data_IF_323530969739
#
_entry.id   IF_323530969739
#
_cell.length_a   1.000
_cell.length_b   1.000
_cell.length_c   1.000
_cell.angle_alpha   90.00
_cell.angle_beta   90.00
_cell.angle_gamma   90.00
#
_symmetry.space_group_name_H-M   'P 1'
#
loop_
_entity.id
_entity.type
_entity.pdbx_description
1 polymer ?
#
# COMPACT_ATOMS: atom_id res chain seq x y z
N UNK A 1 31.31 -23.47 -7.16
CA UNK A 1 30.68 -22.84 -8.60
C UNK A 1 29.17 -22.58 -8.21
N UNK A 2 27.98 -23.40 -7.98
CA UNK A 2 26.47 -23.13 -7.59
C UNK A 2 26.79 -21.78 -6.47
N UNK A 3 27.43 -22.39 -5.73
CA UNK A 3 27.15 -21.58 -3.84
C UNK A 3 27.35 -19.92 -4.86
N UNK A 4 28.69 -19.98 -5.34
CA UNK A 4 28.83 -18.33 -5.29
C UNK A 4 27.96 -17.96 -7.02
N UNK A 5 27.25 -18.48 -7.43
CA UNK A 5 26.26 -18.11 -8.55
C UNK A 5 25.37 -17.93 -7.24
N UNK A 6 24.70 -18.19 -6.28
CA UNK A 6 23.42 -18.39 -5.72
C UNK A 6 23.85 -16.70 -4.62
N UNK A 7 25.03 -16.61 -4.66
CA UNK A 7 25.46 -15.41 -3.72
C UNK A 7 25.66 -14.41 -4.33
N UNK A 8 26.18 -14.56 -6.27
CA UNK A 8 26.03 -13.56 -6.73
C UNK A 8 24.48 -12.88 -7.43
N UNK A 9 23.63 -13.76 -7.60
CA UNK A 9 22.26 -13.42 -7.68
C UNK A 9 21.60 -13.12 -6.65
N UNK A 10 21.70 -13.79 -4.95
CA UNK A 10 21.07 -12.89 -3.74
C UNK A 10 21.72 -11.61 -3.29
N UNK A 11 22.68 -10.92 -3.63
CA UNK A 11 23.60 -9.62 -3.56
C UNK A 11 22.65 -8.64 -4.79
N UNK A 12 22.80 -8.78 -5.68
CA UNK A 12 22.11 -8.31 -6.36
C UNK A 12 20.31 -8.06 -6.74
N UNK A 13 20.05 -8.88 -5.95
CA UNK A 13 18.62 -8.97 -5.43
C UNK A 13 17.86 -7.42 -4.41
N UNK A 14 17.34 -7.02 -4.73
CA UNK A 14 16.79 -5.63 -3.93
C UNK A 14 16.05 -6.01 -1.88
N UNK A 15 15.30 -7.43 -2.38
CA UNK A 15 14.56 -8.24 -1.40
C UNK A 15 15.29 -8.56 -0.52
N UNK A 16 16.80 -9.15 -1.10
CA UNK A 16 17.29 -10.18 -0.21
C UNK A 16 18.17 -8.86 0.72
N UNK A 17 18.70 -8.02 0.17
CA UNK A 17 19.18 -6.55 0.60
C UNK A 17 18.07 -6.59 1.87
N UNK A 18 17.03 -6.24 1.62
CA UNK A 18 15.75 -5.77 2.54
C UNK A 18 15.40 -6.99 3.39
N UNK A 19 15.86 -8.09 3.36
CA UNK A 19 15.36 -9.30 4.54
C UNK A 19 16.56 -8.72 5.31
N UNK A 20 17.98 -8.75 4.93
CA UNK A 20 18.97 -8.77 5.81
C UNK A 20 18.73 -7.69 7.11
N UNK A 21 18.59 -6.53 6.07
CA UNK A 21 18.21 -4.94 7.24
C UNK A 21 17.02 -5.33 8.21
N UNK A 22 15.70 -6.02 7.73
CA UNK A 22 14.59 -6.23 8.74
C UNK A 22 15.69 -7.05 9.30
N UNK A 23 16.37 -8.22 9.32
CA UNK A 23 16.46 -9.52 9.99
C UNK A 23 17.72 -8.53 11.67
N UNK A 24 18.46 -7.84 10.71
CA UNK A 24 19.75 -6.88 11.43
C UNK A 24 18.39 -5.44 12.45
N UNK A 25 17.49 -4.72 12.16
CA UNK A 25 16.99 -4.26 12.79
C UNK A 25 16.34 -4.69 13.72
N UNK A 26 15.67 -6.44 13.78
CA UNK A 26 15.21 -7.08 14.29
C UNK A 26 16.52 -7.36 15.73
N UNK A 27 17.51 -8.13 15.50
CA UNK A 27 18.54 -7.93 16.01
C UNK A 27 18.79 -7.43 17.34
N UNK A 28 18.54 -5.85 16.88
CA UNK A 28 19.47 -4.71 17.53
C UNK A 28 18.25 -4.30 18.08
N UNK A 29 16.78 -4.32 18.13
CA UNK A 29 15.47 -3.41 18.46
C UNK A 29 15.12 -2.32 18.08
N UNK A 30 16.03 -2.42 16.47
CA UNK A 30 15.64 -1.05 16.02
C UNK A 30 14.60 -0.59 15.02
N UNK A 31 14.38 -0.19 14.60
CA UNK A 31 12.52 -0.22 14.26
C UNK A 31 12.78 -0.34 12.47
N UNK A 32 11.81 -1.66 11.97
CA UNK A 32 11.96 -2.20 11.21
C UNK A 32 12.39 -0.93 9.09
N UNK A 33 13.05 -1.07 8.49
CA UNK A 33 13.28 -0.35 7.41
C UNK A 33 12.23 -0.11 6.64
N UNK A 34 12.17 0.87 5.91
CA UNK A 34 10.27 1.03 5.07
C UNK A 34 11.04 0.17 3.80
N UNK A 35 10.16 -0.55 3.09
CA UNK A 35 10.40 -1.23 2.03
C UNK A 35 10.41 -0.53 0.89
N UNK A 36 11.24 -0.76 -0.18
CA UNK A 36 11.84 -0.47 -1.53
C UNK A 36 10.20 -0.08 -2.37
N UNK A 37 10.04 0.73 -2.87
CA UNK A 37 9.10 1.34 -3.67
C UNK A 37 8.58 0.66 -4.34
N UNK A 38 9.75 -0.39 -5.07
CA UNK A 38 9.17 -1.04 -6.29
C UNK A 38 8.64 -2.46 -5.63
N UNK A 39 8.47 -2.70 -4.56
CA UNK A 39 8.07 -3.48 -3.58
C UNK A 39 7.04 -3.25 -2.42
N UNK A 40 6.03 -1.80 -3.06
CA UNK A 40 4.94 -1.31 -2.68
C UNK A 40 4.21 -1.28 -3.42
N UNK A 41 2.91 -2.18 -3.39
CA UNK A 41 1.56 -2.39 -4.01
C UNK A 41 1.02 -0.95 -4.10
N UNK A 42 0.35 -1.06 -5.01
CA UNK A 42 -0.44 0.54 -5.31
C UNK A 42 -1.16 0.76 -3.67
N UNK A 43 -1.19 1.70 -3.15
CA UNK A 43 -1.45 1.93 -1.88
C UNK A 43 -2.26 2.95 -1.56
N UNK A 44 -3.60 2.68 -1.92
CA UNK A 44 -4.56 3.76 -1.60
C UNK A 44 -4.28 4.27 0.06
N UNK A 45 -4.01 5.53 -0.05
CA UNK A 45 -3.68 6.38 0.71
C UNK A 45 -5.06 6.78 1.74
N UNK A 46 -5.78 6.57 2.28
CA UNK A 46 -7.14 7.57 2.81
C UNK A 46 -6.14 7.97 4.31
N UNK A 47 -7.11 9.16 4.96
CA UNK A 47 -6.32 10.13 5.69
C UNK A 47 -6.22 9.56 7.42
N UNK A 48 -6.24 8.47 7.70
CA UNK A 48 -5.66 7.92 8.83
C UNK A 48 -4.90 6.96 8.87
N UNK A 49 -4.03 7.08 8.07
CA UNK A 49 -2.72 5.98 7.78
C UNK A 49 -3.38 4.51 7.48
N UNK A 50 -4.68 4.17 7.19
CA UNK A 50 -5.09 2.74 6.86
C UNK A 50 -4.85 2.35 5.37
N UNK A 51 -3.35 1.56 5.19
CA UNK A 51 -3.26 1.54 3.52
C UNK A 51 -3.98 -0.19 3.56
N UNK A 52 -5.06 0.07 2.27
CA UNK A 52 -5.81 -0.34 1.93
C UNK A 52 -4.94 -1.01 0.61
N UNK A 53 -4.93 -2.14 0.35
CA UNK A 53 -4.45 -3.44 -0.91
C UNK A 53 -5.71 -2.80 -1.78
N UNK A 54 -5.69 -2.15 -2.83
CA UNK A 54 -7.17 -1.81 -3.92
C UNK A 54 -7.73 -3.57 -4.71
N UNK A 55 -6.98 -4.49 -4.43
CA UNK A 55 -7.03 -5.71 -5.50
C UNK A 55 -7.66 -6.21 -4.43
N UNK A 56 -7.63 -6.02 -3.25
CA UNK A 56 -8.33 -7.02 -1.94
C UNK A 56 -8.79 -6.41 -1.00
N UNK A 57 -9.50 -5.50 -1.66
CA UNK A 57 -10.28 -4.12 -0.63
C UNK A 57 -11.90 -4.99 -0.92
N UNK A 58 -12.55 -5.38 0.18
CA UNK A 58 -13.86 -6.10 0.18
C UNK A 58 -14.74 -4.82 0.65
N UNK A 59 -15.73 -3.95 0.00
CA UNK A 59 -16.22 -3.11 1.09
C UNK A 59 -17.51 -3.20 1.52
N UNK A 60 -17.39 -3.16 2.97
CA UNK A 60 -19.02 -3.56 3.81
C UNK A 60 -19.97 -2.16 3.38
N UNK A 61 -20.92 -3.19 3.57
CA UNK A 61 -22.38 -2.39 3.11
C UNK A 61 -22.74 -1.12 3.81
N UNK A 62 -22.05 -0.75 5.04
CA UNK A 62 -22.04 0.66 5.11
C UNK A 62 -20.96 1.41 4.66
N UNK A 63 -20.38 1.02 3.84
CA UNK A 63 -18.93 2.19 3.26
C UNK A 63 -19.92 1.84 2.00
N UNK A 64 -20.40 1.15 1.28
CA UNK A 64 -21.30 1.19 -0.31
C UNK A 64 -22.29 2.27 -0.22
N UNK A 65 -23.11 2.04 1.51
CA UNK A 65 -24.57 3.18 1.53
C UNK A 65 -23.18 5.10 1.75
N UNK A 66 -22.52 5.01 3.05
CA UNK A 66 -22.28 6.09 2.72
C UNK A 66 -21.50 6.73 1.28
N UNK A 67 -20.60 5.29 0.49
CA UNK A 67 -20.31 6.04 -0.78
C UNK A 67 -21.87 6.85 -1.64
N UNK A 68 -22.75 5.81 -1.56
CA UNK A 68 -23.79 6.41 -2.18
C UNK A 68 -24.89 7.82 -1.78
N UNK A 69 -24.51 7.77 -0.62
CA UNK A 69 -25.08 9.39 -0.02
C UNK A 69 -24.43 10.51 -0.70
N UNK A 70 -22.87 9.93 -1.02
CA UNK A 70 -22.04 11.57 -1.19
C UNK A 70 -21.96 11.35 -2.35
N UNK A 71 -22.04 10.51 -3.48
CA UNK A 71 -22.27 10.55 -5.10
C UNK A 71 -23.19 11.25 -5.31
N UNK A 72 -24.64 10.64 -4.81
CA UNK A 72 -26.47 11.60 -5.01
C UNK A 72 -26.39 12.77 -4.12
N UNK A 73 -25.59 13.08 -2.99
CA UNK A 73 -25.38 14.66 -3.14
C UNK A 73 -24.49 15.80 -3.74
N UNK A 74 -23.26 15.09 -4.30
CA UNK A 74 -22.63 15.37 -5.11
C UNK A 74 -23.64 16.06 -6.84
N UNK A 75 -24.21 15.08 -6.96
CA UNK A 75 -25.02 14.90 -8.05
C UNK A 75 -26.08 15.53 -7.92
N UNK A 76 -26.58 15.58 -6.93
CA UNK A 76 -27.43 16.72 -6.47
C UNK A 76 -27.34 18.49 -6.29
N UNK A 77 -25.68 18.32 -6.12
CA UNK A 77 -25.51 19.72 -5.69
C UNK A 77 -24.98 20.15 -7.67
N UNK A 78 -24.60 19.31 -8.35
CA UNK A 78 -24.17 19.66 -9.55
C UNK A 78 -26.06 19.50 -10.64
N UNK A 79 -26.90 19.00 -9.85
CA UNK A 79 -28.20 18.88 -10.84
C UNK A 79 -28.70 20.36 -10.31
N UNK A 80 -28.30 20.52 -9.13
CA UNK A 80 -29.63 21.83 -8.55
C UNK A 80 -28.86 23.21 -8.20
N UNK A 81 -27.63 23.27 -8.00
CA UNK A 81 -26.64 24.16 -8.20
C UNK A 81 -26.55 24.54 -9.86
N UNK A 82 -27.68 25.02 -10.62
CA UNK A 82 -27.17 25.72 -11.50
C UNK A 82 -25.91 26.01 -11.91
N UNK A 83 -25.46 25.22 -13.17
CA UNK A 83 -24.49 25.77 -14.04
C UNK A 83 -24.88 27.09 -14.60
N UNK A 84 -24.28 28.14 -13.87
CA UNK A 84 -24.30 29.54 -14.38
C UNK A 84 -23.25 29.74 -15.69
#
# INVERSE_FOLDING_TARGET
>A
MLEEWLYRRLITSPRFHYYVRVFHAMVNNLPPPQPPRHMRGPQLKTGKGKVYNATTFKPTTAQKWNAYLKIWKEEMKDSFLFRK
#
